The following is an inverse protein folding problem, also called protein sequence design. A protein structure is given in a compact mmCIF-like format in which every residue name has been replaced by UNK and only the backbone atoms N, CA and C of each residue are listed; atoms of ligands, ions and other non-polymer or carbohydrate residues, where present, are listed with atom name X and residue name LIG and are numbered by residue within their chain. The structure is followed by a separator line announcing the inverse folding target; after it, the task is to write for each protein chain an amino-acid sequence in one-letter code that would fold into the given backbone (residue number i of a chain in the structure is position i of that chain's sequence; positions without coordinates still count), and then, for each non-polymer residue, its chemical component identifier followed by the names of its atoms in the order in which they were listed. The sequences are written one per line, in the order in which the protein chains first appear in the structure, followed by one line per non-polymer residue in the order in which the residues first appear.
data_IF_185967128939
#
_entry.id   IF_185967128939
#
_cell.length_a   1.000
_cell.length_b   1.000
_cell.length_c   1.000
_cell.angle_alpha   90.00
_cell.angle_beta   90.00
_cell.angle_gamma   90.00
#
_symmetry.space_group_name_H-M   'P 1'
#
loop_
_entity.id
_entity.type
_entity.pdbx_description
1 polymer ?
#
# COMPACT_ATOMS: atom_id res chain seq x y z
N UNK A 1 -30.57 -19.86 4.67
CA UNK A 1 -29.84 -20.16 5.99
C UNK A 1 -28.78 -19.70 4.81
N UNK A 2 -27.36 -19.00 5.72
CA UNK A 2 -26.28 -18.75 4.72
C UNK A 2 -25.12 -19.21 6.18
N UNK A 3 -24.70 -20.77 5.46
CA UNK A 3 -24.02 -21.48 6.56
C UNK A 3 -22.56 -21.43 5.91
N UNK A 4 -21.72 -20.94 7.04
CA UNK A 4 -20.18 -20.50 6.34
C UNK A 4 -19.46 -22.24 6.57
N UNK A 5 -18.64 -22.71 6.10
CA UNK A 5 -17.97 -23.99 6.50
C UNK A 5 -16.66 -24.23 5.60
N UNK A 6 -15.73 -24.78 6.68
CA UNK A 6 -14.26 -24.82 5.98
C UNK A 6 -14.22 -25.71 4.89
N UNK A 7 -13.72 -25.71 4.06
CA UNK A 7 -13.14 -26.58 2.77
C UNK A 7 -11.87 -26.37 2.65
N UNK A 8 -11.21 -27.77 2.27
CA UNK A 8 -9.75 -28.41 2.19
C UNK A 8 -9.97 -28.23 0.60
N UNK A 9 -8.96 -27.44 -0.71
CA UNK A 9 -8.85 -27.90 -2.26
C UNK A 9 -7.48 -28.80 -2.20
N UNK A 10 -7.83 -29.67 -2.80
CA UNK A 10 -6.73 -30.55 -2.90
C UNK A 10 -5.64 -30.36 -4.50
N UNK A 11 -5.95 -29.52 -5.44
CA UNK A 11 -6.11 -28.94 -7.04
C UNK A 11 -7.30 -29.45 -8.12
N UNK A 12 -8.49 -30.19 -7.42
CA UNK A 12 -9.51 -30.80 -8.03
C UNK A 12 -10.85 -30.38 -7.59
N UNK A 13 -10.97 -30.89 -6.43
CA UNK A 13 -11.98 -30.67 -5.63
C UNK A 13 -11.91 -29.84 -4.39
N UNK A 14 -13.57 -29.02 -3.69
CA UNK A 14 -13.30 -28.72 -2.30
C UNK A 14 -14.18 -29.54 -1.55
N UNK A 15 -13.31 -30.27 -0.05
CA UNK A 15 -13.61 -31.34 0.75
C UNK A 15 -13.80 -30.77 1.99
N UNK A 16 -15.04 -30.73 2.18
CA UNK A 16 -15.41 -29.99 3.80
C UNK A 16 -14.80 -30.78 4.77
N UNK A 17 -14.26 -30.08 5.84
CA UNK A 17 -13.96 -30.69 7.31
C UNK A 17 -15.13 -30.95 8.30
N UNK A 18 -15.85 -30.31 8.15
CA UNK A 18 -17.17 -30.95 8.74
C UNK A 18 -18.44 -31.80 7.82
N UNK A 19 -19.11 -32.35 8.66
CA UNK A 19 -20.17 -33.48 7.21
C UNK A 19 -21.55 -31.99 7.43
N UNK A 20 -21.77 -32.32 6.16
CA UNK A 20 -22.51 -30.85 5.55
C UNK A 20 -23.80 -31.79 5.06
N UNK A 21 -25.44 -31.14 5.69
CA UNK A 21 -26.45 -31.48 5.18
C UNK A 21 -26.71 -31.01 3.73
N UNK A 22 -26.06 -31.42 2.57
CA UNK A 22 -26.72 -31.08 1.21
C UNK A 22 -28.14 -32.05 0.83
N UNK A 23 -28.54 -31.21 0.52
CA UNK A 23 -29.78 -32.36 -0.36
C UNK A 23 -29.38 -32.75 -1.98
N UNK A 24 -29.64 -34.07 -2.28
CA UNK A 24 -29.13 -34.33 -3.36
C UNK A 24 -29.76 -33.77 -4.81
N UNK A 25 -28.92 -33.66 -6.33
CA UNK A 25 -29.33 -33.03 -7.23
C UNK A 25 -29.70 -31.41 -7.34
N UNK A 26 -29.10 -30.89 -5.81
CA UNK A 26 -29.16 -29.19 -5.71
C UNK A 26 -27.45 -28.94 -5.96
N UNK A 27 -28.31 -27.30 -6.92
CA UNK A 27 -27.03 -26.86 -7.12
C UNK A 27 -26.80 -25.60 -6.38
N UNK A 28 -25.15 -25.65 -5.77
CA UNK A 28 -25.01 -25.09 -4.54
C UNK A 28 -23.79 -23.80 -5.38
N UNK A 29 -23.48 -22.71 -5.19
CA UNK A 29 -22.92 -21.96 -5.15
C UNK A 29 -21.88 -21.55 -3.97
N UNK A 30 -20.63 -21.71 -4.13
CA UNK A 30 -19.38 -21.79 -3.21
C UNK A 30 -18.79 -20.08 -3.14
N UNK A 31 -18.55 -19.53 -2.08
CA UNK A 31 -17.86 -18.00 -2.41
C UNK A 31 -16.43 -17.83 -1.88
N UNK A 32 -15.50 -18.13 -2.45
CA UNK A 32 -13.87 -17.93 -2.12
C UNK A 32 -13.67 -16.75 -1.57
N UNK A 33 -13.46 -16.86 -0.03
CA UNK A 33 -12.81 -15.47 0.51
C UNK A 33 -11.47 -15.70 0.87
N UNK A 34 -10.43 -14.89 -0.32
CA UNK A 34 -9.07 -15.25 0.33
C UNK A 34 -8.78 -14.22 1.49
N UNK A 35 -8.68 -15.22 2.49
CA UNK A 35 -7.95 -14.28 3.43
C UNK A 35 -6.74 -13.95 2.31
N UNK A 36 -6.69 -12.43 2.38
CA UNK A 36 -5.62 -11.13 2.45
C UNK A 36 -4.82 -11.72 3.16
N UNK A 37 -3.66 -12.21 3.14
CA UNK A 37 -2.32 -12.20 4.19
C UNK A 37 -2.45 -10.70 4.65
N UNK A 38 -2.87 -10.19 5.62
CA UNK A 38 -2.57 -9.23 5.88
C UNK A 38 -1.12 -8.94 5.84
N UNK A 39 -0.53 -8.52 4.86
CA UNK A 39 0.51 -7.98 4.39
C UNK A 39 -0.07 -6.62 5.46
N UNK A 40 0.28 -6.36 6.57
CA UNK A 40 0.66 -4.88 6.53
C UNK A 40 1.23 -4.38 5.31
N UNK A 41 0.00 -3.81 4.95
CA UNK A 41 -0.11 -2.44 4.01
C UNK A 41 0.09 -1.55 5.40
N UNK A 42 1.48 -1.09 5.46
CA UNK A 42 1.82 0.02 6.36
C UNK A 42 0.38 1.05 5.11
N UNK A 43 -0.34 1.83 6.09
CA UNK A 43 -0.66 2.99 5.51
C UNK A 43 0.00 4.06 4.86
N UNK A 44 0.81 3.49 4.14
CA UNK A 44 1.39 4.84 3.05
C UNK A 44 0.51 5.20 2.61
N UNK A 45 -0.10 6.68 3.02
CA UNK A 45 -0.60 7.61 2.33
C UNK A 45 0.11 8.12 1.49
N UNK A 46 -0.50 8.84 0.53
CA UNK A 46 -0.03 9.29 -0.73
C UNK A 46 1.51 10.50 -0.54
N UNK A 47 1.62 11.02 0.94
CA UNK A 47 2.65 11.40 1.47
C UNK A 47 3.79 10.82 1.22
N UNK A 48 3.88 9.54 2.31
CA UNK A 48 4.84 9.17 2.04
C UNK A 48 5.41 8.14 0.80
N UNK A 49 4.58 7.71 -0.24
CA UNK A 49 4.73 7.46 -1.42
C UNK A 49 5.74 8.62 -1.98
N UNK A 50 5.13 9.70 -1.84
CA UNK A 50 6.01 10.91 -2.75
C UNK A 50 7.21 10.96 -1.67
N UNK A 51 7.25 10.91 -0.80
CA UNK A 51 8.59 11.10 -0.18
C UNK A 51 9.42 10.25 -0.35
N UNK A 52 9.12 8.45 -0.66
CA UNK A 52 10.17 7.44 -1.22
C UNK A 52 10.74 7.65 -2.51
N UNK A 53 9.48 8.16 -3.28
CA UNK A 53 10.13 9.01 -4.77
C UNK A 53 10.76 9.64 -5.17
N UNK A 54 10.46 10.80 -3.88
CA UNK A 54 10.81 12.29 -4.11
C UNK A 54 12.31 11.76 -3.27
N UNK A 55 13.58 11.17 -4.37
CA UNK A 55 15.07 11.81 -3.81
C UNK A 55 15.23 12.93 -2.85
N UNK A 56 16.17 12.89 -2.14
CA UNK A 56 16.83 13.95 -1.34
C UNK A 56 18.13 14.40 -2.09
N UNK A 57 18.08 15.68 -1.39
CA UNK A 57 19.46 16.24 -2.28
C UNK A 57 19.88 17.44 -0.73
N UNK A 58 21.00 16.76 -0.36
CA UNK A 58 22.08 18.08 0.54
C UNK A 58 21.66 19.34 0.30
N UNK A 59 21.15 20.19 0.84
CA UNK A 59 20.88 21.35 0.59
C UNK A 59 21.72 22.83 1.64
N UNK A 60 22.09 23.60 0.85
CA UNK A 60 22.74 24.87 1.97
C UNK A 60 21.46 25.52 2.30
N UNK A 61 21.92 26.42 3.86
CA UNK A 61 20.41 26.19 4.85
C UNK A 61 20.21 27.83 4.31
N UNK A 62 20.60 28.43 3.25
CA UNK A 62 20.73 29.36 2.26
C UNK A 62 19.92 29.75 1.46
N UNK A 63 19.75 28.15 0.68
CA UNK A 63 18.81 27.81 -0.62
C UNK A 63 17.94 28.81 -1.22
N UNK A 64 16.75 28.46 -0.08
CA UNK A 64 15.24 29.41 -0.29
C UNK A 64 15.69 31.08 -0.46
N UNK A 65 16.25 31.57 0.88
CA UNK A 65 17.40 33.11 0.31
C UNK A 65 18.27 33.49 -0.62
N UNK A 66 18.33 32.25 -0.94
CA UNK A 66 19.60 32.67 -2.11
C UNK A 66 19.37 31.95 -3.47
N UNK A 67 17.86 31.82 -3.40
CA UNK A 67 17.50 30.88 -4.89
C UNK A 67 18.12 31.28 -6.35
N UNK A 68 18.60 32.76 -6.16
CA UNK A 68 18.91 33.43 -7.50
C UNK A 68 20.48 32.79 -7.63
N UNK A 69 21.22 32.77 -7.24
CA UNK A 69 22.84 32.43 -6.55
C UNK A 69 22.44 31.05 -7.22
N UNK A 70 21.83 30.14 -6.62
CA UNK A 70 21.57 28.34 -6.83
C UNK A 70 21.05 28.21 -8.59
N UNK A 71 20.03 28.99 -8.86
CA UNK A 71 19.40 28.73 -10.16
C UNK A 71 20.28 29.54 -11.52
N UNK A 72 20.87 30.77 -10.83
CA UNK A 72 20.89 31.95 -11.72
C UNK A 72 22.58 31.62 -11.61
N UNK A 73 23.38 31.40 -11.02
CA UNK A 73 25.03 32.00 -10.51
C UNK A 73 25.15 33.24 -9.92
N UNK A 74 23.86 34.39 -9.49
CA UNK A 74 24.19 35.41 -9.13
C UNK A 74 25.13 35.50 -8.18
N UNK A 75 25.56 36.52 -7.83
CA UNK A 75 26.38 37.00 -6.45
C UNK A 75 25.27 36.80 -5.02
N UNK A 76 25.65 36.05 -4.04
CA UNK A 76 24.62 35.59 -2.81
C UNK A 76 24.40 37.29 -2.22
N UNK A 77 23.74 37.45 -1.85
CA UNK A 77 23.17 38.63 -1.38
C UNK A 77 23.80 39.32 0.37
N UNK A 78 24.99 39.77 0.08
CA UNK A 78 25.25 40.14 1.42
C UNK A 78 24.28 40.88 2.69
N UNK A 79 24.76 39.60 3.73
CA UNK A 79 24.17 39.82 5.04
C UNK A 79 24.55 41.44 5.97
N UNK A 80 25.19 41.87 4.95
CA UNK A 80 25.80 42.84 6.02
C UNK A 80 25.13 44.34 6.62
N UNK A 81 23.74 44.24 5.97
CA UNK A 81 22.59 45.56 6.41
C UNK A 81 21.22 44.59 6.61
N UNK A 82 21.03 44.36 7.80
CA UNK A 82 20.15 44.53 8.61
C UNK A 82 20.05 45.36 9.93
#
# INVERSE_FOLDING_TARGET
MLEKFTVTYDGSAFYPEQTINLEPNTRYTIQIISQEKQTEKADKNAWDLLEEMAGTYEAPEDWSKEHDHYLYGTPKRNLKNE
#
